data_IF_516788523278
#
_entry.id   IF_516788523278
#
_cell.length_a   1.000
_cell.length_b   1.000
_cell.length_c   1.000
_cell.angle_alpha   90.00
_cell.angle_beta   90.00
_cell.angle_gamma   90.00
#
_symmetry.space_group_name_H-M   'P 1'
#
loop_
_entity.id
_entity.type
_entity.pdbx_description
1 polymer ?
#
# COMPACT_ATOMS: atom_id res chain seq x y z
N UNK A 1 15.84 -3.01 18.65
CA UNK A 1 15.04 -3.75 17.54
C UNK A 1 13.88 -2.91 17.33
N UNK A 2 13.38 -2.07 16.51
CA UNK A 2 12.07 -0.85 16.14
C UNK A 2 10.85 -2.03 16.56
N UNK A 3 10.14 -2.19 17.33
CA UNK A 3 9.01 -2.71 17.62
C UNK A 3 7.77 -1.80 16.78
N UNK A 4 7.52 -2.78 15.51
CA UNK A 4 6.31 -2.22 14.98
C UNK A 4 5.17 -1.88 16.16
N UNK A 5 4.67 -0.94 15.86
CA UNK A 5 4.44 -0.82 17.42
C UNK A 5 2.53 -1.02 17.16
N UNK A 6 2.50 -2.19 17.88
CA UNK A 6 1.31 -2.24 17.31
C UNK A 6 0.28 -2.09 18.79
N UNK A 7 -0.72 -1.49 18.61
CA UNK A 7 -1.62 -0.72 19.60
C UNK A 7 -2.82 -2.13 19.97
N UNK A 8 -2.92 -1.99 21.18
CA UNK A 8 -4.37 -3.26 21.58
C UNK A 8 -4.41 -4.76 21.00
N UNK A 9 -2.95 -4.92 20.64
CA UNK A 9 -2.85 -6.41 19.85
C UNK A 9 -3.21 -6.51 18.45
N UNK A 10 -4.08 -4.94 17.91
CA UNK A 10 -3.86 -4.73 16.37
C UNK A 10 -2.46 -5.04 15.43
N UNK A 11 -2.76 -6.03 14.53
CA UNK A 11 -1.68 -6.05 13.22
C UNK A 11 -2.23 -4.80 12.38
N UNK A 12 -0.98 -4.38 11.83
CA UNK A 12 -1.51 -3.98 10.68
C UNK A 12 -1.88 -4.67 9.69
N UNK A 13 -2.50 -3.63 8.43
CA UNK A 13 -3.00 -4.76 7.35
C UNK A 13 -2.15 -4.38 6.02
N UNK A 14 -1.03 -5.72 5.53
CA UNK A 14 -0.48 -5.85 4.40
C UNK A 14 -1.36 -5.19 3.14
N UNK A 15 -0.62 -4.69 2.63
CA UNK A 15 -0.96 -4.39 0.69
C UNK A 15 -0.20 -3.88 0.22
N UNK A 16 0.15 -5.42 -1.15
CA UNK A 16 0.66 -5.44 -2.40
C UNK A 16 0.23 -4.34 -3.14
N UNK A 17 0.82 -3.95 -3.93
CA UNK A 17 0.08 -2.74 -5.11
C UNK A 17 0.89 -4.02 -6.13
N UNK A 18 0.31 -4.25 -7.04
CA UNK A 18 0.24 -5.18 -8.49
C UNK A 18 1.08 -3.97 -9.40
N UNK A 19 2.34 -4.83 -10.36
CA UNK A 19 2.97 -3.90 -10.83
C UNK A 19 2.03 -2.90 -11.79
N UNK A 20 0.99 -3.00 -12.42
CA UNK A 20 0.50 -2.31 -13.26
C UNK A 20 0.37 -0.72 -12.51
N UNK A 21 -0.59 -0.97 -11.42
CA UNK A 21 -0.83 0.08 -10.69
C UNK A 21 0.26 0.67 -9.97
N UNK A 22 1.33 0.08 -9.29
CA UNK A 22 2.20 0.68 -8.98
C UNK A 22 2.97 1.60 -9.72
N UNK A 23 3.69 0.97 -11.03
CA UNK A 23 3.71 1.92 -12.34
C UNK A 23 2.96 3.11 -12.50
N UNK A 24 1.72 2.65 -12.66
CA UNK A 24 0.74 4.23 -12.71
C UNK A 24 1.14 5.00 -11.91
N UNK A 25 1.38 4.44 -10.08
CA UNK A 25 1.21 5.50 -9.39
C UNK A 25 3.15 6.20 -9.41
N UNK A 26 4.09 5.30 -9.60
CA UNK A 26 5.33 6.09 -9.97
C UNK A 26 5.50 7.17 -10.11
N UNK A 27 4.56 7.34 -12.05
CA UNK A 27 4.89 8.64 -12.84
C UNK A 27 4.28 9.62 -12.13
N UNK A 28 3.44 9.73 -11.09
CA UNK A 28 2.64 10.91 -10.38
C UNK A 28 3.31 11.81 -9.84
N UNK A 29 3.80 12.99 -10.10
CA UNK A 29 4.43 13.99 -8.91
C UNK A 29 3.67 13.89 -7.63
N UNK A 30 4.25 13.40 -6.56
CA UNK A 30 4.06 13.46 -5.13
C UNK A 30 2.54 13.27 -4.73
N UNK A 31 1.19 13.40 -5.52
CA UNK A 31 0.13 13.06 -5.11
C UNK A 31 -0.33 11.72 -4.65
N UNK A 32 0.00 10.52 -4.95
CA UNK A 32 -0.14 9.43 -4.78
C UNK A 32 0.08 9.12 -3.19
N UNK A 33 1.23 9.63 -2.54
CA UNK A 33 0.80 9.46 -0.87
C UNK A 33 -0.22 10.26 -0.48
N UNK A 34 -0.72 11.07 -1.00
CA UNK A 34 -1.88 11.84 -0.85
C UNK A 34 -3.31 10.89 -0.73
N UNK A 35 -3.54 10.06 -1.96
CA UNK A 35 -4.48 9.29 -2.48
C UNK A 35 -4.64 8.05 -1.76
N UNK A 36 -3.49 7.49 -1.19
CA UNK A 36 -3.11 6.19 -0.49
C UNK A 36 -3.45 6.26 1.12
N UNK A 37 -3.30 7.91 1.30
CA UNK A 37 -3.68 8.28 2.62
C UNK A 37 -5.48 8.45 2.51
N UNK A 38 -6.10 9.13 1.71
CA UNK A 38 -7.17 9.13 1.71
C UNK A 38 -8.08 8.08 1.06
N UNK A 39 -7.58 7.07 0.56
CA UNK A 39 -8.08 5.69 -0.07
C UNK A 39 -8.15 5.05 2.01
N UNK A 40 -7.30 4.60 2.11
CA UNK A 40 -6.75 3.75 3.44
C UNK A 40 -6.88 4.44 4.74
N UNK A 41 -6.13 5.61 5.05
CA UNK A 41 -6.54 6.54 6.30
C UNK A 41 -8.01 6.94 6.76
N UNK A 42 -7.38 7.13 8.22
CA UNK A 42 -8.82 7.80 8.89
C UNK A 42 -8.32 8.79 9.68
N UNK A 43 -9.14 9.75 9.91
CA UNK A 43 -8.60 10.45 11.22
C UNK A 43 -7.61 11.74 10.99
N UNK A 44 -6.72 11.45 11.78
CA UNK A 44 -5.39 11.68 12.65
C UNK A 44 -4.05 11.39 12.13
N UNK A 45 -4.48 10.27 11.09
CA UNK A 45 -3.63 9.61 10.55
C UNK A 45 -2.48 10.67 9.77
N UNK A 46 -0.93 10.23 9.68
CA UNK A 46 0.15 10.26 8.69
C UNK A 46 0.59 9.36 7.57
N UNK A 47 1.19 9.28 6.85
CA UNK A 47 1.76 8.68 5.44
C UNK A 47 2.90 9.03 5.33
N UNK A 48 3.67 7.55 5.29
CA UNK A 48 5.49 8.05 5.61
C UNK A 48 5.87 7.11 4.54
N UNK A 49 6.73 7.21 3.58
CA UNK A 49 7.33 6.40 2.41
C UNK A 49 8.55 6.26 2.62
N UNK A 50 9.20 4.88 2.52
CA UNK A 50 10.42 4.22 2.88
C UNK A 50 10.53 3.65 1.69
N UNK A 51 12.73 3.63 1.49
CA UNK A 51 12.59 2.55 0.43
C UNK A 51 13.29 1.32 1.31
N UNK A 52 12.46 0.28 1.02
CA UNK A 52 12.72 -1.03 1.45
C UNK A 52 13.77 -2.19 0.31
N UNK A 53 14.56 -2.94 0.70
CA UNK A 53 15.08 -3.69 -0.04
C UNK A 53 14.60 -4.36 -1.67
N UNK A 54 13.40 -4.04 -1.99
CA UNK A 54 12.33 -4.89 -3.20
C UNK A 54 11.42 -3.97 -3.52
N UNK A 55 11.80 -2.02 -2.97
CA UNK A 55 11.14 -1.76 -3.64
C UNK A 55 10.30 -0.42 -2.72
N UNK A 56 8.73 -0.11 -2.91
CA UNK A 56 8.46 1.47 -1.90
C UNK A 56 7.77 0.83 -0.58
N UNK A 57 7.87 1.13 0.30
CA UNK A 57 7.14 1.22 1.79
C UNK A 57 6.26 2.28 1.96
N UNK A 58 5.08 2.52 1.98
CA UNK A 58 4.14 3.44 2.74
C UNK A 58 3.37 3.04 3.90
N UNK A 59 3.67 3.16 5.02
CA UNK A 59 2.78 3.51 6.19
C UNK A 59 1.89 4.34 6.82
N UNK A 60 0.96 4.00 7.19
CA UNK A 60 -0.18 4.64 7.34
C UNK A 60 -0.31 4.62 8.93
N UNK A 61 0.12 5.64 9.86
CA UNK A 61 -0.15 5.50 11.75
C UNK A 61 -0.58 6.53 11.78
N UNK A 62 -1.37 6.58 13.01
CA UNK A 62 -1.55 6.92 13.83
C UNK A 62 -0.10 7.71 14.50
N UNK A 63 0.38 9.03 15.14
CA UNK A 63 2.02 9.66 15.39
C UNK A 63 1.54 9.18 16.63
N UNK A 64 2.71 9.43 17.61
CA UNK A 64 2.64 9.24 19.28
C UNK A 64 1.84 10.06 19.41
N UNK A 65 1.37 10.46 20.94
CA UNK A 65 0.71 10.92 21.85
C UNK A 65 0.56 10.80 22.82
N UNK A 66 0.77 12.10 23.83
CA UNK A 66 0.95 11.86 25.61
C UNK A 66 0.44 10.53 25.93
N UNK A 67 0.33 9.29 26.06
CA UNK A 67 -0.43 8.16 26.48
C UNK A 67 -1.10 7.49 25.57
N UNK A 68 -0.41 7.95 24.26
CA UNK A 68 -0.81 6.71 23.19
C UNK A 68 0.54 7.16 22.30
N UNK A 69 1.45 5.35 22.23
CA UNK A 69 2.56 5.21 21.87
C UNK A 69 1.94 5.19 20.04
N UNK A 70 2.88 5.95 18.87
CA UNK A 70 2.79 5.83 17.49
C UNK A 70 2.10 4.20 17.22
N UNK A 71 1.28 4.25 16.52
CA UNK A 71 0.05 2.80 16.15
C UNK A 71 0.14 3.48 14.27
N UNK A 72 0.89 1.95 13.63
CA UNK A 72 0.89 1.58 12.44
C UNK A 72 -0.41 0.45 11.77
N UNK A 73 -1.14 1.45 10.93
CA UNK A 73 -2.54 0.75 10.48
C UNK A 73 -2.33 0.01 9.91
N UNK A 74 -1.48 0.58 8.71
CA UNK A 74 -1.22 -0.14 7.19
C UNK A 74 0.46 -0.13 6.51
N UNK A 75 0.74 -1.10 6.02
CA UNK A 75 1.87 -1.46 4.89
C UNK A 75 1.36 -1.15 3.84
N UNK A 76 2.04 -0.55 2.99
CA UNK A 76 1.89 -0.79 1.56
C UNK A 76 2.68 -0.72 0.58
N UNK A 77 3.10 -1.79 0.03
CA UNK A 77 4.15 -2.37 -0.45
C UNK A 77 3.68 -2.47 -2.09
N UNK A 78 4.92 -1.49 -3.12
CA UNK A 78 5.05 -1.33 -4.07
C UNK A 78 6.25 -1.74 -5.12
N UNK A 79 6.60 -2.12 -6.24
CA UNK A 79 7.81 -2.81 -7.00
C UNK A 79 8.04 -3.85 -6.19
N UNK A 80 7.90 -5.02 -5.28
CA UNK A 80 8.07 -5.90 -4.68
C UNK A 80 6.94 -6.73 -4.97
N UNK A 81 7.62 -8.16 -5.00
CA UNK A 81 6.53 -9.69 -5.30
C UNK A 81 6.26 -9.89 -3.97
N UNK A 82 5.36 -10.52 -3.97
CA UNK A 82 4.59 -11.35 -2.58
C UNK A 82 5.96 -12.04 -1.70
N UNK A 83 6.65 -13.08 -2.49
CA UNK A 83 7.69 -13.54 -1.68
C UNK A 83 8.76 -12.63 -0.96
N UNK A 84 9.24 -11.27 -1.89
CA UNK A 84 9.91 -10.43 -1.08
C UNK A 84 9.46 -9.98 0.22
N UNK A 85 8.02 -9.15 -0.11
CA UNK A 85 7.37 -8.41 0.92
C UNK A 85 7.33 -9.57 2.47
N UNK A 86 6.97 -10.90 2.17
CA UNK A 86 7.17 -11.96 2.81
C UNK A 86 8.08 -11.94 3.80
N UNK A 87 9.53 -11.74 2.95
CA UNK A 87 10.85 -11.87 3.76
C UNK A 87 11.18 -11.00 4.45
N UNK A 88 10.59 -9.54 4.07
CA UNK A 88 10.79 -8.59 4.63
C UNK A 88 9.65 -8.50 5.78
N UNK A 89 8.52 -8.42 6.00
CA UNK A 89 7.79 -8.74 6.91
C UNK A 89 7.59 -10.09 8.10
N UNK A 90 8.59 -11.14 7.35
CA UNK A 90 9.39 -12.01 8.77
C UNK A 90 10.73 -11.10 9.71
N UNK A 91 11.30 -10.33 8.64
CA UNK A 91 12.47 -9.39 9.41
C UNK A 91 11.95 -8.90 10.25
N UNK A 92 10.88 -8.05 10.40
CA UNK A 92 10.09 -7.19 11.45
C UNK A 92 8.94 -8.00 12.39
N UNK A 93 9.07 -9.14 12.55
CA UNK A 93 8.23 -10.25 13.37
C UNK A 93 7.27 -9.89 12.85
N UNK A 94 6.20 -9.69 11.95
CA UNK A 94 4.74 -10.00 10.86
C UNK A 94 4.97 -10.41 10.26
N UNK A 95 6.22 -12.07 10.29
CA UNK A 95 5.79 -13.16 9.24
C UNK A 95 4.50 -13.47 8.68
N UNK A 96 3.29 -13.53 10.05
CA UNK A 96 2.52 -14.21 10.26
C UNK A 96 0.93 -13.73 9.27
N UNK A 97 0.90 -11.99 9.20
CA UNK A 97 0.19 -11.47 8.47
C UNK A 97 -0.33 -11.70 7.06
N UNK A 98 -1.67 -11.59 6.78
CA UNK A 98 -1.67 -11.68 5.30
C UNK A 98 -1.42 -10.56 4.72
N UNK A 99 -1.20 -10.68 3.39
CA UNK A 99 -0.84 -10.01 2.40
C UNK A 99 -2.25 -9.69 1.66
N UNK A 100 -2.35 -8.94 1.18
CA UNK A 100 -3.51 -8.47 0.40
C UNK A 100 -3.23 -7.65 -0.65
N UNK A 101 -3.43 -8.42 -1.67
CA UNK A 101 -2.74 -7.52 -3.47
C UNK A 101 -4.04 -7.14 -3.80
N UNK A 102 -3.69 -5.52 -4.11
CA UNK A 102 -4.63 -4.80 -4.60
C UNK A 102 -4.02 -4.48 -6.26
N UNK A 103 -5.25 -4.81 -7.18
CA UNK A 103 -5.21 -4.13 -8.36
C UNK A 103 -5.51 -2.93 -8.62
N UNK A 104 -4.98 -2.66 -10.09
CA UNK A 104 -5.94 -1.09 -10.31
C UNK A 104 -6.42 -1.66 -11.19
N UNK A 105 -7.53 -0.43 -11.40
CA UNK A 105 -8.25 -0.38 -12.21
C UNK A 105 -8.25 -0.87 -13.88
N UNK A 106 -8.01 -2.07 -14.13
CA UNK A 106 -7.96 -2.47 -15.37
C UNK A 106 -8.65 -1.76 -16.40
N UNK A 107 -9.02 -0.65 -17.15
CA UNK A 107 -9.90 -0.27 -18.16
C UNK A 107 -9.74 -1.71 -18.76
N UNK A 108 -11.19 -1.94 -19.28
CA UNK A 108 -11.70 -2.49 -19.65
C UNK A 108 -11.55 -2.08 -21.47
N UNK A 109 -10.92 -2.17 -22.60
CA UNK A 109 -10.88 -1.58 -24.05
C UNK A 109 -12.24 -2.14 -24.37
N UNK A 110 -13.14 -1.50 -24.48
CA UNK A 110 -14.75 -1.57 -25.12
C UNK A 110 -14.55 -1.23 -26.28
N UNK A 111 -13.64 -1.79 -27.21
CA UNK A 111 -13.68 -1.95 -28.87
C UNK A 111 -15.13 -1.19 -28.92
N UNK A 112 -15.67 -0.22 -29.53
CA UNK A 112 -16.66 0.09 -30.07
C UNK A 112 -17.13 -1.00 -31.39
N UNK A 113 -18.21 -1.31 -31.56
CA UNK A 113 -18.49 -2.06 -32.73
C UNK A 113 -18.44 -1.34 -33.82
N UNK A 114 -17.23 -1.86 -34.98
CA UNK A 114 -17.80 -1.25 -36.21
C UNK A 114 -19.19 -0.95 -37.01
N UNK A 115 -19.31 0.40 -36.55
CA UNK A 115 -20.38 0.68 -37.60
C UNK A 115 -20.26 0.09 -38.70
N UNK A 116 -20.84 -1.04 -39.09
CA UNK A 116 -20.42 -1.38 -40.88
C UNK A 116 -21.79 -0.66 -41.19
N UNK A 117 -21.35 0.34 -42.36
CA UNK A 117 -21.84 1.41 -43.31
C UNK A 117 -22.37 0.42 -44.37
N UNK A 118 -23.77 0.01 -43.87
CA UNK A 118 -24.85 -0.70 -45.15
C UNK A 118 -25.00 0.62 -46.09
N UNK A 119 -23.94 0.60 -47.36
CA UNK A 119 -24.49 0.66 -48.93
C UNK A 119 -25.21 0.20 -49.55
#
# INVERSE_FOLDING_TARGET
MSEIASWNGEQPQVKLLDPVLFGQLGAGEGRYTELLLAEYGRGDQIIERREVPHGVLHFIQFEELPGRPAWTTHLIFGGATEPQVREYLVSIGLGSVEIHTVYGATEEIVEAPEEVDEL
#
